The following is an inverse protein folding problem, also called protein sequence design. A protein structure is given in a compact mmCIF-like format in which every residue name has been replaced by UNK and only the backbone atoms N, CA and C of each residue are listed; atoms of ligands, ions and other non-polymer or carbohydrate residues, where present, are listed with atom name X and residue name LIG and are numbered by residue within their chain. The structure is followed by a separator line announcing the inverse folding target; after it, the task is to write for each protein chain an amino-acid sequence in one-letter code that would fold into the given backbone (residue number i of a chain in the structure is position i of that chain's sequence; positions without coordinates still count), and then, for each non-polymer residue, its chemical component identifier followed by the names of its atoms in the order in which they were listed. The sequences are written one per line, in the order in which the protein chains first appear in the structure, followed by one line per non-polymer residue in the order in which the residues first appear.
data_IF_259805570296
#
_entry.id   IF_259805570296
#
_cell.length_a   1.000
_cell.length_b   1.000
_cell.length_c   1.000
_cell.angle_alpha   90.00
_cell.angle_beta   90.00
_cell.angle_gamma   90.00
#
_symmetry.space_group_name_H-M   'P 1'
#
loop_
_entity.id
_entity.type
_entity.pdbx_description
1 polymer ?
#
# COMPACT_ATOMS: atom_id res chain seq x y z
N UNK A 1 16.71 -10.70 11.98
CA UNK A 1 15.45 -10.31 12.16
C UNK A 1 15.65 -10.43 10.55
N UNK A 2 14.90 -11.40 9.75
CA UNK A 2 14.43 -10.89 8.18
C UNK A 2 14.37 -9.31 7.49
N UNK A 3 15.63 -9.19 7.02
CA UNK A 3 15.46 -7.78 6.00
C UNK A 3 14.45 -7.18 5.32
N UNK A 4 13.85 -8.18 4.46
CA UNK A 4 12.71 -8.40 3.89
C UNK A 4 11.18 -7.99 4.77
N UNK A 5 10.97 -8.79 5.92
CA UNK A 5 10.23 -8.56 6.93
C UNK A 5 10.32 -7.21 7.13
N UNK A 6 11.04 -6.86 7.90
CA UNK A 6 11.31 -5.19 8.12
C UNK A 6 11.09 -4.38 7.23
N UNK A 7 11.69 -4.67 6.33
CA UNK A 7 11.08 -3.50 4.97
C UNK A 7 9.74 -3.57 4.47
N UNK A 8 8.81 -4.77 4.48
CA UNK A 8 7.39 -4.72 4.23
C UNK A 8 6.59 -4.00 5.78
N UNK A 9 7.25 -4.83 6.93
CA UNK A 9 6.44 -4.44 7.59
C UNK A 9 6.64 -2.19 7.99
N UNK A 10 7.76 -1.69 7.90
CA UNK A 10 7.16 -0.18 7.68
C UNK A 10 6.95 -0.03 6.63
N UNK A 11 6.93 -0.26 5.16
CA UNK A 11 5.90 0.47 4.10
C UNK A 11 4.48 -0.71 4.50
N UNK A 12 3.95 -1.53 4.82
CA UNK A 12 2.66 -2.05 5.52
C UNK A 12 2.39 -1.24 6.70
N UNK A 13 3.05 -0.21 7.66
CA UNK A 13 2.73 0.61 8.64
C UNK A 13 2.29 1.78 8.10
N UNK A 14 3.10 2.36 7.69
CA UNK A 14 2.73 3.51 6.77
C UNK A 14 1.41 3.64 6.26
N UNK A 15 1.20 2.88 5.36
CA UNK A 15 0.16 2.75 4.48
C UNK A 15 -1.28 2.58 5.20
N UNK A 16 -1.38 1.45 6.62
CA UNK A 16 -2.13 1.14 7.74
C UNK A 16 -2.49 2.54 8.38
N UNK A 17 -1.44 3.47 8.67
CA UNK A 17 -1.12 5.00 9.49
C UNK A 17 -1.80 6.15 8.65
N UNK A 18 -1.01 5.87 7.28
CA UNK A 18 -1.24 7.12 6.44
C UNK A 18 -2.77 7.41 5.79
N UNK A 19 -2.87 6.23 4.53
CA UNK A 19 -3.72 5.84 3.79
C UNK A 19 -5.17 6.16 4.26
N UNK A 20 -5.39 5.83 6.00
CA UNK A 20 -6.66 6.20 6.10
C UNK A 20 -6.68 7.35 6.52
N UNK A 21 -5.53 8.38 6.99
CA UNK A 21 -5.91 10.08 7.11
C UNK A 21 -5.72 10.42 5.99
N UNK A 22 -5.47 9.92 4.84
CA UNK A 22 -5.30 11.28 3.50
C UNK A 22 -6.91 10.10 2.95
N UNK A 23 -7.40 9.43 3.36
CA UNK A 23 -8.65 8.89 2.55
C UNK A 23 -10.40 9.76 3.64
N UNK A 24 -9.57 10.18 4.96
CA UNK A 24 -10.53 10.85 5.58
C UNK A 24 -10.53 12.31 5.10
N UNK A 25 -9.32 12.97 4.60
CA UNK A 25 -8.76 14.26 3.87
C UNK A 25 -9.68 14.49 2.53
N UNK A 26 -9.25 13.67 2.22
CA UNK A 26 -9.60 13.27 0.92
C UNK A 26 -11.67 13.09 0.33
N UNK A 27 -12.19 12.53 1.42
CA UNK A 27 -13.40 12.78 1.71
C UNK A 27 -14.16 13.92 2.20
N UNK A 28 -13.66 14.37 3.27
CA UNK A 28 -13.95 16.03 3.22
C UNK A 28 -14.05 16.99 2.49
N UNK A 29 -12.77 16.81 1.33
CA UNK A 29 -12.96 17.68 0.38
C UNK A 29 -14.23 17.38 -1.29
N UNK A 30 -14.77 16.08 -1.14
CA UNK A 30 -15.49 15.50 -1.98
C UNK A 30 -16.79 15.54 -1.39
N UNK A 31 -17.24 15.39 -0.02
CA UNK A 31 -18.37 15.47 1.00
C UNK A 31 -19.03 16.85 0.52
N UNK A 32 -20.13 17.24 -0.04
CA UNK A 32 -20.62 18.70 -0.39
C UNK A 32 -21.50 19.64 0.54
N UNK A 33 -21.97 18.81 1.92
CA UNK A 33 -22.68 18.78 3.05
C UNK A 33 -21.59 18.63 4.35
N UNK A 34 -21.39 19.28 4.91
CA UNK A 34 -20.41 18.41 6.32
C UNK A 34 -21.45 19.20 7.53
N UNK A 35 -22.35 18.85 7.66
CA UNK A 35 -23.48 18.56 8.83
C UNK A 35 -22.85 17.90 9.56
N UNK A 36 -21.89 16.87 9.69
CA UNK A 36 -21.37 15.88 10.19
C UNK A 36 -19.90 16.06 11.09
N UNK A 37 -20.29 16.56 12.27
CA UNK A 37 -18.58 16.97 12.98
C UNK A 37 -17.63 16.12 13.00
N UNK A 38 -16.97 16.09 12.17
CA UNK A 38 -15.43 14.79 12.16
C UNK A 38 -15.25 14.24 13.31
N UNK A 39 -15.14 14.81 14.53
CA UNK A 39 -15.30 14.33 15.82
C UNK A 39 -16.05 13.25 15.92
N UNK A 40 -17.11 13.17 15.48
CA UNK A 40 -18.93 12.04 15.84
C UNK A 40 -18.14 11.31 15.08
N UNK A 41 -17.80 11.31 14.04
CA UNK A 41 -17.89 10.33 12.85
C UNK A 41 -16.27 9.45 12.93
N UNK A 42 -15.14 10.35 13.85
CA UNK A 42 -14.09 9.16 14.34
C UNK A 42 -14.31 9.13 15.78
N UNK A 43 -14.89 9.13 16.78
CA UNK A 43 -15.08 8.62 17.77
C UNK A 43 -16.34 7.08 17.99
N UNK A 44 -17.32 6.95 16.93
CA UNK A 44 -17.74 5.87 17.12
C UNK A 44 -17.18 4.86 16.16
N UNK A 45 -17.23 5.54 14.78
CA UNK A 45 -17.08 4.28 13.55
C UNK A 45 -15.64 3.91 13.17
N UNK A 46 -14.21 4.78 13.89
CA UNK A 46 -13.04 4.35 13.23
C UNK A 46 -12.58 3.35 14.38
N UNK A 47 -12.90 2.76 15.57
CA UNK A 47 -12.52 1.50 16.12
C UNK A 47 -13.01 0.51 15.16
N UNK A 48 -14.12 0.67 14.53
CA UNK A 48 -14.65 -0.52 13.79
C UNK A 48 -13.83 -0.41 12.68
N UNK A 49 -13.75 0.87 11.96
CA UNK A 49 -12.90 0.88 10.80
C UNK A 49 -11.19 0.76 10.89
N UNK A 50 -10.82 0.97 11.93
CA UNK A 50 -9.43 0.61 11.97
C UNK A 50 -9.56 -0.76 12.06
N UNK A 51 -10.30 -1.75 12.92
CA UNK A 51 -10.11 -3.41 12.99
C UNK A 51 -10.44 -3.92 11.32
N UNK A 52 -11.29 -3.47 10.82
CA UNK A 52 -11.65 -3.66 9.50
C UNK A 52 -10.27 -3.68 8.39
N UNK A 53 -9.91 -2.32 8.79
CA UNK A 53 -8.83 -2.01 7.72
C UNK A 53 -7.69 -3.09 8.03
N UNK A 54 -7.10 -3.02 9.65
CA UNK A 54 -6.03 -4.05 9.52
C UNK A 54 -6.67 -5.30 9.55
N UNK A 55 -8.11 -6.14 9.50
CA UNK A 55 -8.31 -7.20 9.07
C UNK A 55 -8.06 -7.25 7.61
N UNK A 56 -8.41 -6.02 6.59
CA UNK A 56 -8.34 -6.43 5.33
C UNK A 56 -6.29 -6.20 4.87
N UNK A 57 -6.01 -5.31 5.34
CA UNK A 57 -4.30 -4.89 5.31
C UNK A 57 -3.65 -6.07 5.77
N UNK A 58 -3.73 -7.06 6.73
CA UNK A 58 -2.80 -8.06 7.14
C UNK A 58 -2.51 -8.73 6.30
N UNK A 59 -3.20 -9.90 5.33
CA UNK A 59 -3.64 -10.14 4.11
C UNK A 59 -2.35 -9.76 2.75
N UNK A 60 -3.00 -8.43 2.81
CA UNK A 60 -2.00 -7.50 2.45
C UNK A 60 -0.49 -7.38 2.45
N UNK A 61 -0.34 -7.42 3.77
CA UNK A 61 0.65 -7.12 4.33
C UNK A 61 1.71 -8.93 3.97
N UNK A 62 1.37 -9.89 4.26
CA UNK A 62 2.03 -11.53 4.18
C UNK A 62 2.24 -11.04 2.48
N UNK A 63 1.03 -11.34 1.46
CA UNK A 63 1.70 -10.90 0.16
C UNK A 63 2.58 -10.46 -0.57
N UNK A 64 2.64 -9.13 0.16
CA UNK A 64 3.51 -8.10 0.10
C UNK A 64 5.37 -8.43 0.44
N UNK A 65 5.30 -8.89 1.98
CA UNK A 65 6.06 -9.88 2.28
C UNK A 65 7.31 -10.76 1.72
N UNK A 66 6.34 -11.78 0.91
CA UNK A 66 6.61 -13.19 0.16
C UNK A 66 7.22 -12.00 -0.92
N UNK A 67 6.27 -11.26 -1.63
CA UNK A 67 6.82 -11.15 -2.55
C UNK A 67 8.42 -10.15 -2.44
N UNK A 68 8.63 -9.52 -2.01
CA UNK A 68 9.81 -8.42 -1.29
C UNK A 68 11.24 -9.93 -1.16
N UNK A 69 10.35 -10.83 -0.37
CA UNK A 69 11.59 -12.23 0.07
C UNK A 69 11.76 -12.42 -1.44
N UNK A 70 11.08 -12.68 -2.19
CA UNK A 70 11.16 -13.55 -3.44
C UNK A 70 12.11 -12.76 -4.40
N UNK A 71 11.41 -11.61 -4.62
CA UNK A 71 12.63 -10.65 -5.45
C UNK A 71 13.97 -10.30 -5.36
N UNK A 72 13.86 -9.98 -4.05
CA UNK A 72 15.24 -10.47 -2.91
C UNK A 72 16.31 -10.76 -3.42
N UNK A 73 15.67 -12.20 -3.65
CA UNK A 73 16.42 -13.75 -3.60
C UNK A 73 17.61 -13.08 -4.80
N UNK A 74 17.00 -12.62 -6.03
CA UNK A 74 17.57 -12.47 -7.85
C UNK A 74 17.94 -11.37 -8.27
N UNK A 75 17.23 -10.23 -7.40
CA UNK A 75 17.71 -9.16 -8.05
C UNK A 75 17.81 -7.96 -7.49
N UNK A 76 18.33 -6.63 -8.17
CA UNK A 76 19.08 -5.63 -6.93
C UNK A 76 17.54 -4.61 -6.59
N UNK A 77 18.05 -4.17 -5.51
CA UNK A 77 16.72 -3.53 -4.67
C UNK A 77 16.15 -2.60 -5.45
N UNK A 78 16.90 -1.08 -6.74
CA UNK A 78 15.68 -1.19 -7.39
C UNK A 78 15.00 -1.36 -8.49
N UNK A 79 15.24 -2.42 -9.04
CA UNK A 79 14.51 -3.41 -9.51
C UNK A 79 13.32 -4.17 -8.80
N UNK A 80 13.43 -4.59 -7.76
CA UNK A 80 12.59 -5.01 -6.81
C UNK A 80 11.29 -3.75 -6.22
N UNK A 81 11.72 -2.73 -6.43
CA UNK A 81 11.01 -1.44 -5.81
C UNK A 81 10.46 -1.19 -7.24
N UNK A 82 10.54 -1.35 -8.34
CA UNK A 82 9.79 -0.54 -9.45
C UNK A 82 8.74 -1.73 -9.75
N UNK A 83 9.06 -3.28 -9.76
CA UNK A 83 8.37 -4.78 -9.68
C UNK A 83 7.08 -4.23 -8.72
N UNK A 84 7.21 -4.01 -7.75
CA UNK A 84 6.46 -3.80 -6.48
C UNK A 84 5.38 -2.35 -6.66
N UNK A 85 6.11 -1.45 -7.05
CA UNK A 85 5.68 0.37 -7.32
C UNK A 85 4.49 -0.48 -9.14
N UNK A 86 4.97 -1.17 -9.78
CA UNK A 86 3.76 -1.60 -10.93
C UNK A 86 2.95 -2.09 -10.51
N UNK A 87 3.10 -3.04 -9.78
CA UNK A 87 1.78 -4.37 -9.13
C UNK A 87 1.28 -3.59 -8.20
N UNK A 88 1.46 -2.34 -7.71
CA UNK A 88 0.54 -1.62 -6.76
C UNK A 88 -0.34 -0.64 -7.84
N UNK A 89 0.40 -0.21 -8.87
CA UNK A 89 -0.30 0.33 -9.93
C UNK A 89 -1.29 -0.40 -10.71
N UNK A 90 -0.95 -1.56 -11.06
CA UNK A 90 -2.21 -2.46 -11.91
C UNK A 90 -2.90 -2.98 -10.59
N UNK A 91 -3.05 -3.04 -9.85
CA UNK A 91 -4.11 -3.88 -8.84
C UNK A 91 -4.75 -2.33 -8.62
N UNK A 92 -4.20 -1.46 -8.23
CA UNK A 92 -5.20 -0.07 -8.01
C UNK A 92 -6.03 0.46 -9.35
N UNK A 93 -5.41 -0.02 -10.61
CA UNK A 93 -6.16 0.40 -12.06
C UNK A 93 -7.20 -0.62 -12.04
N UNK A 94 -7.41 -1.68 -11.80
CA UNK A 94 -8.41 -2.73 -11.70
C UNK A 94 -9.42 -2.87 -11.58
N UNK A 95 -9.87 -1.77 -10.13
CA UNK A 95 -11.14 -1.83 -9.91
C UNK A 95 -11.94 -0.21 -10.80
N UNK A 96 -10.77 0.65 -11.48
CA UNK A 96 -11.31 1.33 -11.97
C UNK A 96 -11.28 0.86 -13.74
N UNK A 97 -10.87 -0.12 -14.01
CA UNK A 97 -11.29 -0.64 -15.01
C UNK A 97 -13.07 -1.23 -15.46
N UNK A 98 -13.11 -2.31 -14.53
CA UNK A 98 -14.23 -2.29 -13.49
C UNK A 98 -15.13 -1.56 -13.76
N UNK A 99 -14.92 -0.56 -13.07
CA UNK A 99 -15.75 0.81 -13.16
C UNK A 99 -16.23 1.36 -14.71
N UNK A 100 -15.94 1.65 -15.54
CA UNK A 100 -15.55 2.05 -16.63
C UNK A 100 -16.77 1.13 -17.44
N UNK A 101 -16.87 0.05 -17.55
CA UNK A 101 -18.13 -0.15 -17.84
C UNK A 101 -19.71 -0.19 -17.02
N UNK A 102 -19.42 0.56 -15.75
CA UNK A 102 -20.18 0.91 -14.80
C UNK A 102 -21.07 2.16 -15.09
N UNK A 103 -22.42 2.37 -15.48
CA UNK A 103 -22.81 3.95 -15.55
C UNK A 103 -23.07 4.98 -14.54
N UNK A 104 -22.80 4.69 -13.57
CA UNK A 104 -22.86 5.12 -12.46
C UNK A 104 -21.59 5.98 -12.42
N UNK A 105 -21.34 7.45 -12.16
CA UNK A 105 -20.60 8.43 -12.17
C UNK A 105 -20.08 8.13 -10.41
N UNK A 106 -20.88 8.43 -10.13
CA UNK A 106 -20.83 8.37 -8.26
C UNK A 106 -20.55 7.55 -8.20
N UNK A 107 -20.38 5.85 -8.53
CA UNK A 107 -19.40 5.10 -7.71
C UNK A 107 -18.06 5.34 -8.14
N UNK A 108 -17.46 5.86 -9.30
CA UNK A 108 -15.91 6.03 -9.82
C UNK A 108 -15.74 7.01 -8.92
N UNK A 109 -15.85 8.10 -8.36
CA UNK A 109 -15.85 9.27 -7.27
C UNK A 109 -15.03 8.34 -6.00
N UNK A 110 -16.51 7.71 -5.53
CA UNK A 110 -16.51 6.94 -4.37
C UNK A 110 -15.45 5.86 -4.27
N UNK A 111 -15.16 4.95 -5.09
CA UNK A 111 -14.03 4.57 -4.98
C UNK A 111 -12.70 4.67 -5.40
N UNK A 112 -12.31 5.81 -6.20
CA UNK A 112 -11.15 6.84 -6.16
C UNK A 112 -10.76 7.36 -4.90
N UNK A 113 -11.52 7.98 -4.23
CA UNK A 113 -11.01 8.28 -2.66
C UNK A 113 -10.46 7.36 -1.48
N UNK A 114 -11.24 5.96 -1.76
CA UNK A 114 -10.37 5.10 -0.94
C UNK A 114 -9.17 4.26 -1.64
N UNK A 115 -9.61 4.28 -3.31
CA UNK A 115 -8.00 3.15 -3.23
C UNK A 115 -6.90 4.21 -3.29
N UNK A 116 -6.96 5.59 -3.89
CA UNK A 116 -5.53 6.24 -4.18
C UNK A 116 -5.03 6.70 -2.80
N UNK A 117 -5.45 6.65 -1.65
CA UNK A 117 -4.75 6.91 -0.72
C UNK A 117 -4.22 5.82 -0.29
N UNK A 118 -4.42 4.26 -0.73
CA UNK A 118 -3.38 3.70 -0.19
C UNK A 118 -2.28 3.15 -1.65
N UNK A 119 -2.76 3.62 -2.73
CA UNK A 119 -1.50 3.75 -3.62
C UNK A 119 -0.56 4.47 -3.59
N UNK A 120 -1.07 5.91 -3.15
CA UNK A 120 0.27 6.52 -3.09
C UNK A 120 0.77 5.96 -1.62
N UNK A 121 0.47 5.83 -0.67
CA UNK A 121 0.90 5.48 0.69
C UNK A 121 1.98 4.45 0.18
N UNK A 122 1.52 3.21 -0.25
CA UNK A 122 2.06 2.18 -0.79
C UNK A 122 3.59 2.48 -1.17
N UNK A 123 3.37 3.02 -2.62
CA UNK A 123 4.46 3.76 -3.42
C UNK A 123 5.52 4.69 -2.70
N UNK A 124 4.80 5.29 -1.64
CA UNK A 124 5.80 6.58 -1.25
C UNK A 124 6.55 5.55 0.17
N UNK A 125 6.10 4.58 0.81
CA UNK A 125 6.34 3.54 1.68
C UNK A 125 7.77 2.13 0.87
N UNK A 126 7.22 2.20 -0.41
CA UNK A 126 8.64 1.29 -1.23
C UNK A 126 9.59 2.44 -1.72
N UNK A 127 9.76 3.72 -1.46
CA UNK A 127 10.24 4.39 -1.90
C UNK A 127 11.31 5.06 -0.75
N UNK A 128 10.32 5.20 0.01
CA UNK A 128 10.99 6.32 1.22
C UNK A 128 11.61 5.28 2.27
N UNK A 129 11.62 4.40 2.30
CA UNK A 129 12.16 3.03 3.17
C UNK A 129 13.34 2.48 2.27
N UNK A 130 14.69 2.72 2.56
CA UNK A 130 16.00 2.09 2.44
C UNK A 130 15.64 0.22 2.46
N UNK A 131 15.95 -0.06 1.30
CA UNK A 131 15.84 -1.75 1.00
C UNK A 131 17.07 -1.95 1.23
N UNK A 132 17.51 -2.86 2.50
CA UNK A 132 19.04 -3.46 2.12
C UNK A 132 18.82 -5.04 1.53
N UNK A 133 19.16 -5.40 0.29
CA UNK A 133 19.87 -6.46 -0.13
C UNK A 133 20.50 -7.30 0.56
N UNK A 134 19.91 -8.26 0.91
CA UNK A 134 20.63 -9.81 1.54
C UNK A 134 21.28 -9.95 0.46
N UNK A 135 22.88 -9.20 0.63
CA UNK A 135 24.11 -9.14 -0.17
C UNK A 135 24.31 -10.40 -1.53
N UNK A 136 24.85 -9.37 -2.27
CA UNK A 136 24.85 -10.05 -3.59
C UNK A 136 25.93 -10.56 -3.89
N UNK A 137 26.94 -11.06 -2.17
CA UNK A 137 28.34 -10.92 -2.27
C UNK A 137 28.59 -12.23 -2.06
N UNK A 138 27.83 -13.50 -1.83
CA UNK A 138 28.64 -15.05 -1.37
C UNK A 138 28.72 -15.51 -2.78
N UNK A 139 28.50 -15.22 -4.01
CA UNK A 139 28.76 -16.01 -5.25
C UNK A 139 29.63 -15.83 -6.32
N UNK A 140 30.15 -14.71 -5.97
CA UNK A 140 31.48 -14.46 -7.33
C UNK A 140 32.69 -14.14 -6.90
N UNK A 141 32.61 -14.73 -5.19
CA UNK A 141 34.55 -15.45 -4.99
C UNK A 141 34.60 -16.62 -5.22
N UNK A 142 33.97 -17.33 -4.94
CA UNK A 142 34.24 -18.79 -4.89
C UNK A 142 34.79 -19.29 -6.32
N UNK A 143 34.79 -18.62 -7.63
CA UNK A 143 34.89 -19.08 -9.10
C UNK A 143 36.64 -18.72 -9.29
N UNK A 144 36.90 -17.77 -9.18
CA UNK A 144 38.44 -17.77 -8.67
C UNK A 144 39.47 -17.89 -7.84
N UNK A 145 39.58 -19.04 -7.31
CA UNK A 145 40.72 -20.05 -6.82
C UNK A 145 41.35 -21.17 -7.57
#
# INVERSE_FOLDING_TARGET
MNRSFIYSLKVWLLMVIIAPLLHLVLSWFIIENPEISLIAEIQKDYIIFADMVLLLTIPFAFVFWVAVYSLSKKREPFYVKQVLTIAILIITMLPFFELLFEKNVSAVSSIAVIIFPYSITGIAGIWLHKFESPDFEEETVEERE
#
